data_IF_805672403705
#
_entry.id   IF_805672403705
#
_cell.length_a   1.000
_cell.length_b   1.000
_cell.length_c   1.000
_cell.angle_alpha   90.00
_cell.angle_beta   90.00
_cell.angle_gamma   90.00
#
_symmetry.space_group_name_H-M   'P 1'
#
loop_
_entity.id
_entity.type
_entity.pdbx_description
1 polymer ?
#
# COMPACT_ATOMS: atom_id res chain seq x y z
N UNK A 1 -45.06 -30.00 -6.01
CA UNK A 1 -44.45 -30.66 -5.22
C UNK A 1 -45.09 -30.08 -3.65
N UNK A 2 -45.71 -28.90 -3.86
CA UNK A 2 -46.42 -27.91 -2.43
C UNK A 2 -48.00 -28.72 -2.57
N UNK A 3 -47.63 -28.56 -3.75
CA UNK A 3 -50.01 -29.37 -4.13
C UNK A 3 -50.00 -30.87 -3.66
N UNK A 4 -48.87 -31.37 -4.14
CA UNK A 4 -49.00 -32.87 -3.74
C UNK A 4 -48.93 -32.98 -2.13
N UNK A 5 -48.16 -32.37 -1.55
CA UNK A 5 -47.85 -32.54 -0.08
C UNK A 5 -49.09 -32.32 0.86
N UNK A 6 -49.35 -30.56 0.23
CA UNK A 6 -50.85 -30.18 0.82
C UNK A 6 -51.70 -31.34 0.36
N UNK A 7 -51.93 -32.17 -0.50
CA UNK A 7 -52.66 -33.51 -0.75
C UNK A 7 -52.97 -34.08 0.69
N UNK A 8 -51.42 -34.44 0.49
CA UNK A 8 -50.84 -35.72 1.71
C UNK A 8 -51.38 -35.78 3.15
N UNK A 9 -51.42 -34.44 3.27
CA UNK A 9 -51.26 -33.62 4.35
C UNK A 9 -52.90 -33.52 4.73
N UNK A 10 -54.09 -33.44 3.93
CA UNK A 10 -55.57 -33.57 4.15
C UNK A 10 -56.23 -34.59 4.92
N UNK A 11 -55.32 -36.00 4.86
CA UNK A 11 -55.61 -37.03 5.25
C UNK A 11 -54.88 -37.58 6.80
N UNK A 12 -54.88 -37.50 7.65
CA UNK A 12 -54.29 -37.88 8.92
C UNK A 12 -53.79 -38.94 9.08
N UNK A 13 -54.30 -39.97 8.47
CA UNK A 13 -53.70 -41.60 8.03
C UNK A 13 -51.92 -41.59 7.46
N UNK A 14 -51.98 -40.28 6.20
CA UNK A 14 -50.37 -40.19 5.88
C UNK A 14 -49.68 -39.42 6.73
N UNK A 15 -49.96 -38.68 8.08
CA UNK A 15 -48.98 -38.55 8.54
C UNK A 15 -47.70 -39.31 8.86
N UNK A 16 -48.51 -40.58 9.07
CA UNK A 16 -47.16 -41.90 9.45
C UNK A 16 -46.11 -42.04 8.62
N UNK A 17 -46.58 -41.70 7.37
CA UNK A 17 -45.85 -42.33 6.07
C UNK A 17 -44.63 -40.81 5.96
N UNK A 18 -45.23 -39.56 6.21
CA UNK A 18 -44.76 -38.13 6.26
C UNK A 18 -43.51 -38.38 7.87
N UNK A 19 -43.63 -39.11 8.46
CA UNK A 19 -42.76 -39.48 9.54
C UNK A 19 -41.70 -40.62 8.83
N UNK A 20 -42.09 -41.47 8.30
CA UNK A 20 -41.17 -42.59 7.93
C UNK A 20 -40.33 -42.32 6.99
N UNK A 21 -40.98 -41.55 5.62
CA UNK A 21 -40.04 -41.54 4.59
C UNK A 21 -39.38 -40.02 4.64
N UNK A 22 -38.03 -39.30 4.24
CA UNK A 22 -37.60 -38.46 3.90
C UNK A 22 -37.80 -37.98 2.24
N UNK A 23 -38.86 -36.85 2.57
CA UNK A 23 -39.49 -36.22 1.38
C UNK A 23 -40.06 -34.97 1.43
N UNK A 24 -39.52 -33.90 2.18
CA UNK A 24 -39.35 -32.50 2.53
C UNK A 24 -37.83 -32.10 2.93
N UNK A 25 -38.01 -31.08 1.90
CA UNK A 25 -36.58 -30.32 1.98
C UNK A 25 -36.17 -29.84 3.01
N UNK A 26 -34.80 -29.76 3.30
CA UNK A 26 -34.19 -28.41 4.44
C UNK A 26 -33.66 -27.18 3.97
N UNK A 27 -33.05 -26.20 4.55
CA UNK A 27 -32.56 -25.10 3.55
C UNK A 27 -31.41 -25.22 2.67
N UNK A 28 -30.37 -26.41 2.78
CA UNK A 28 -29.71 -27.03 2.37
C UNK A 28 -30.03 -27.55 0.75
N UNK A 29 -31.69 -28.10 0.68
CA UNK A 29 -32.19 -29.24 -0.31
C UNK A 29 -32.38 -30.19 -0.21
N UNK A 30 -31.66 -31.01 1.34
CA UNK A 30 -31.43 -32.20 1.58
C UNK A 30 -32.90 -32.85 2.09
N UNK A 31 -33.66 -33.73 1.30
CA UNK A 31 -34.65 -34.14 1.80
C UNK A 31 -34.85 -34.67 3.12
N UNK A 32 -35.19 -34.75 3.78
CA UNK A 32 -35.34 -34.90 5.67
C UNK A 32 -37.38 -35.45 5.60
N UNK A 33 -37.49 -36.36 7.06
CA UNK A 33 -39.17 -36.81 7.62
C UNK A 33 -38.96 -35.47 8.09
N UNK A 34 -40.48 -35.18 8.33
CA UNK A 34 -41.43 -33.99 8.80
C UNK A 34 -41.18 -33.92 10.26
N UNK A 35 -40.68 -34.45 11.22
CA UNK A 35 -40.66 -34.63 12.17
C UNK A 35 -38.91 -34.41 12.85
N UNK A 36 -38.25 -33.61 11.34
CA UNK A 36 -36.93 -33.53 11.66
C UNK A 36 -36.53 -32.11 11.09
N UNK A 37 -37.83 -31.35 10.87
CA UNK A 37 -38.00 -29.92 10.42
C UNK A 37 -38.28 -28.96 10.93
N UNK A 38 -37.91 -27.77 11.51
CA UNK A 38 -38.54 -26.51 12.14
C UNK A 38 -38.18 -25.25 10.87
N UNK A 39 -39.83 -24.72 12.11
CA UNK A 39 -39.23 -23.16 11.02
C UNK A 39 -38.13 -22.54 11.85
N UNK A 40 -37.67 -21.18 10.94
CA UNK A 40 -36.64 -20.83 11.01
C UNK A 40 -37.54 -19.55 12.17
N UNK A 41 -37.39 -19.18 13.25
CA UNK A 41 -37.40 -17.60 13.66
C UNK A 41 -36.43 -16.76 14.90
N UNK A 42 -34.97 -17.79 13.99
CA UNK A 42 -34.18 -17.19 14.61
C UNK A 42 -33.66 -15.83 13.82
N UNK A 43 -33.88 -14.51 14.30
CA UNK A 43 -33.29 -13.27 13.82
C UNK A 43 -32.19 -12.73 14.45
N UNK A 44 -31.50 -14.00 14.30
CA UNK A 44 -30.22 -13.11 14.69
C UNK A 44 -28.67 -14.58 14.00
N UNK A 45 -28.05 -13.50 12.79
CA UNK A 45 -27.11 -14.24 11.89
C UNK A 45 -26.14 -14.50 12.99
N UNK A 46 -25.46 -13.51 13.83
CA UNK A 46 -24.49 -13.67 14.58
C UNK A 46 -24.63 -15.43 15.43
N UNK A 47 -25.41 -15.65 15.85
CA UNK A 47 -25.17 -16.90 16.91
C UNK A 47 -25.35 -18.06 15.44
N UNK A 48 -25.91 -17.85 14.66
CA UNK A 48 -26.11 -19.02 13.28
C UNK A 48 -24.71 -19.10 13.37
N UNK A 49 -24.06 -18.01 12.78
CA UNK A 49 -22.68 -18.25 12.48
C UNK A 49 -22.05 -18.88 13.26
N UNK A 50 -21.87 -18.53 14.46
CA UNK A 50 -21.50 -19.37 16.16
C UNK A 50 -21.33 -20.25 15.72
N UNK A 51 -22.80 -20.72 15.88
CA UNK A 51 -22.93 -22.16 15.67
C UNK A 51 -22.27 -23.35 14.63
N UNK A 52 -22.02 -22.53 13.36
CA UNK A 52 -21.59 -23.06 12.34
C UNK A 52 -20.04 -23.40 12.45
N UNK A 53 -19.43 -22.28 13.14
CA UNK A 53 -17.92 -21.97 13.86
C UNK A 53 -17.42 -23.56 14.71
N UNK A 54 -19.07 -23.79 15.33
CA UNK A 54 -18.89 -24.87 15.95
C UNK A 54 -19.00 -26.43 15.55
N UNK A 55 -19.19 -26.01 14.15
CA UNK A 55 -19.67 -27.54 13.10
C UNK A 55 -20.63 -27.77 13.31
N UNK A 56 -21.37 -26.97 13.49
CA UNK A 56 -22.60 -27.66 13.56
C UNK A 56 -24.08 -27.08 12.74
N UNK A 57 -24.47 -27.87 11.86
CA UNK A 57 -25.12 -26.87 10.52
C UNK A 57 -26.68 -26.72 10.87
N UNK A 58 -27.04 -25.82 11.25
CA UNK A 58 -28.17 -25.01 11.69
C UNK A 58 -29.15 -25.42 10.91
N UNK A 59 -28.51 -25.32 9.54
CA UNK A 59 -29.40 -24.88 8.26
C UNK A 59 -30.19 -26.15 7.63
N UNK A 60 -29.41 -27.77 8.44
CA UNK A 60 -29.76 -28.69 8.02
C UNK A 60 -30.91 -29.05 8.77
N UNK A 61 -31.31 -28.52 9.61
CA UNK A 61 -32.72 -29.17 11.15
C UNK A 61 -33.75 -27.54 10.28
N UNK A 62 -33.56 -26.75 9.80
CA UNK A 62 -34.42 -25.53 8.72
C UNK A 62 -35.06 -26.15 7.72
N UNK A 63 -36.16 -25.84 7.67
CA UNK A 63 -37.25 -25.85 6.66
C UNK A 63 -37.28 -25.24 5.46
N UNK A 64 -36.88 -25.84 4.03
CA UNK A 64 -36.95 -24.83 3.32
C UNK A 64 -37.75 -23.82 2.73
N UNK A 65 -37.38 -22.50 2.55
CA UNK A 65 -38.27 -21.45 2.57
C UNK A 65 -39.56 -21.67 1.82
N UNK A 66 -38.92 -22.45 0.29
CA UNK A 66 -40.75 -22.28 -0.44
C UNK A 66 -41.50 -23.30 -0.62
N UNK A 67 -41.08 -24.16 0.85
CA UNK A 67 -42.45 -25.02 1.55
C UNK A 67 -43.49 -24.11 2.45
N UNK A 68 -44.54 -24.62 1.63
CA UNK A 68 -45.53 -23.64 2.23
C UNK A 68 -47.15 -24.54 2.57
N UNK A 69 -46.51 -26.00 3.30
CA UNK A 69 -47.81 -26.74 3.62
C UNK A 69 -47.32 -27.65 5.06
N UNK A 70 -48.50 -27.97 5.99
CA UNK A 70 -47.89 -28.92 7.03
C UNK A 70 -47.74 -27.76 8.26
N UNK A 71 -47.90 -28.65 9.21
CA UNK A 71 -47.91 -27.51 10.72
C UNK A 71 -46.56 -28.15 11.48
N UNK A 72 -45.02 -26.81 11.43
CA UNK A 72 -44.02 -27.49 11.54
C UNK A 72 -43.66 -26.77 13.24
N UNK A 73 -42.87 -27.23 14.19
CA UNK A 73 -42.84 -26.83 14.95
C UNK A 73 -41.53 -25.71 14.81
N UNK A 74 -41.33 -24.46 15.64
CA UNK A 74 -40.67 -23.13 15.66
C UNK A 74 -39.46 -23.58 16.41
N UNK A 75 -38.33 -22.76 15.97
CA UNK A 75 -36.89 -23.42 16.73
C UNK A 75 -36.86 -22.01 17.01
N UNK A 76 -36.42 -21.24 18.16
CA UNK A 76 -36.31 -20.10 19.12
C UNK A 76 -35.10 -19.64 19.01
N UNK A 77 -34.54 -18.39 19.73
CA UNK A 77 -33.02 -18.15 19.77
C UNK A 77 -32.82 -18.84 21.35
N UNK A 78 -33.93 -19.43 22.08
CA UNK A 78 -33.41 -20.19 23.02
C UNK A 78 -32.87 -21.65 22.94
N UNK A 79 -32.99 -22.67 21.90
CA UNK A 79 -32.69 -23.20 21.03
C UNK A 79 -31.21 -23.40 20.54
N UNK A 80 -31.00 -22.55 19.47
CA UNK A 80 -29.51 -22.13 19.55
C UNK A 80 -28.91 -22.05 20.28
N UNK A 81 -29.51 -21.12 21.62
CA UNK A 81 -28.28 -20.62 22.68
C UNK A 81 -28.52 -22.33 23.88
N UNK A 82 -28.89 -22.72 23.75
CA UNK A 82 -29.01 -23.66 23.86
C UNK A 82 -27.27 -25.08 23.60
N UNK A 83 -28.32 -25.05 22.18
CA UNK A 83 -27.02 -25.96 21.53
C UNK A 83 -25.66 -25.49 21.12
N UNK A 84 -25.18 -24.05 21.25
CA UNK A 84 -23.83 -23.51 20.96
C UNK A 84 -23.65 -23.77 22.80
N UNK A 85 -24.35 -23.47 24.00
CA UNK A 85 -24.06 -23.94 25.30
C UNK A 85 -23.32 -25.51 25.44
N UNK A 86 -24.53 -26.45 24.84
CA UNK A 86 -24.01 -27.74 25.09
C UNK A 86 -22.88 -28.33 24.03
N UNK A 87 -22.55 -27.82 22.77
CA UNK A 87 -21.55 -27.67 22.34
C UNK A 87 -20.14 -26.99 22.49
N UNK A 88 -20.09 -26.17 23.39
CA UNK A 88 -19.09 -24.77 23.83
C UNK A 88 -18.60 -26.19 25.06
N UNK A 89 -19.46 -26.69 26.14
CA UNK A 89 -19.31 -27.44 27.14
C UNK A 89 -18.37 -28.90 26.51
N UNK A 90 -18.43 -29.05 25.86
CA UNK A 90 -17.88 -30.61 25.16
C UNK A 90 -16.25 -30.29 24.81
N UNK A 91 -16.30 -28.89 24.35
CA UNK A 91 -15.11 -28.65 23.55
C UNK A 91 -13.67 -28.91 25.10
N UNK A 92 -12.47 -29.92 24.22
CA UNK A 92 -11.67 -30.14 24.67
C UNK A 92 -10.52 -29.86 24.56
N UNK A 93 -10.27 -28.91 22.94
CA UNK A 93 -8.94 -28.26 22.53
C UNK A 93 -10.04 -27.48 21.85
N UNK A 94 -9.39 -26.02 22.06
CA UNK A 94 -9.80 -24.90 20.89
C UNK A 94 -8.78 -25.14 19.99
N UNK A 95 -9.28 -25.76 18.86
CA UNK A 95 -9.02 -24.89 17.38
C UNK A 95 -9.41 -23.78 16.94
N UNK A 96 -8.99 -23.19 15.71
CA UNK A 96 -9.06 -21.82 15.29
C UNK A 96 -10.72 -21.65 15.17
N UNK A 97 -11.42 -22.15 14.46
CA UNK A 97 -12.92 -22.04 14.26
C UNK A 97 -13.80 -21.92 15.86
N UNK A 98 -12.69 -22.81 16.97
CA UNK A 98 -13.75 -22.61 17.92
C UNK A 98 -13.46 -21.65 18.96
N UNK A 99 -12.17 -20.87 19.12
CA UNK A 99 -11.74 -19.73 19.19
C UNK A 99 -12.25 -18.69 18.80
N UNK A 100 -12.20 -18.46 17.48
CA UNK A 100 -13.71 -17.75 17.09
C UNK A 100 -14.89 -17.41 17.07
N UNK A 101 -15.57 -18.44 17.43
CA UNK A 101 -16.39 -18.99 18.34
C UNK A 101 -17.30 -17.84 19.07
N UNK A 102 -15.97 -18.43 20.20
CA UNK A 102 -16.15 -17.66 21.35
C UNK A 102 -15.84 -16.21 21.63
N UNK A 103 -14.84 -15.67 20.50
CA UNK A 103 -14.52 -14.69 20.55
C UNK A 103 -15.87 -13.91 20.07
N UNK A 104 -16.76 -14.21 18.96
CA UNK A 104 -17.98 -13.81 18.23
C UNK A 104 -18.61 -13.69 19.42
N UNK A 105 -18.90 -14.49 20.42
CA UNK A 105 -19.74 -15.24 21.16
C UNK A 105 -19.75 -13.89 22.72
N UNK A 106 -18.59 -13.52 22.49
CA UNK A 106 -18.09 -12.57 23.92
C UNK A 106 -18.34 -11.23 23.29
N UNK A 107 -18.29 -10.85 22.46
CA UNK A 107 -18.40 -9.69 21.15
C UNK A 107 -20.52 -9.28 21.41
N UNK A 108 -20.90 -10.64 21.02
CA UNK A 108 -22.45 -10.61 20.96
C UNK A 108 -22.97 -10.17 22.89
N UNK A 109 -22.19 -10.86 23.61
CA UNK A 109 -22.56 -10.77 25.14
C UNK A 109 -22.73 -9.10 25.36
N UNK A 110 -21.45 -8.77 25.17
CA UNK A 110 -21.54 -7.10 25.08
C UNK A 110 -22.28 -6.34 24.64
N UNK A 111 -22.57 -6.71 23.23
CA UNK A 111 -23.69 -5.99 22.63
C UNK A 111 -25.39 -6.30 23.14
N UNK A 112 -25.42 -7.53 23.66
CA UNK A 112 -26.81 -8.47 24.40
C UNK A 112 -26.95 -8.69 26.05
N UNK A 113 -26.00 -7.84 26.60
CA UNK A 113 -26.37 -8.29 28.00
C UNK A 113 -27.29 -8.69 28.62
N UNK A 114 -28.53 -8.70 28.70
CA UNK A 114 -30.07 -8.86 28.86
C UNK A 114 -30.04 -10.22 28.37
N UNK A 115 -30.21 -10.46 27.22
CA UNK A 115 -30.39 -11.35 26.50
C UNK A 115 -29.13 -12.62 26.71
N UNK A 116 -27.79 -12.07 26.38
CA UNK A 116 -27.05 -13.07 27.41
C UNK A 116 -27.23 -13.91 28.47
N UNK A 117 -27.40 -12.87 29.70
CA UNK A 117 -27.74 -13.67 31.06
C UNK A 117 -29.12 -14.62 30.95
N UNK A 118 -30.30 -14.26 30.35
CA UNK A 118 -31.33 -14.90 30.14
C UNK A 118 -31.19 -16.14 29.16
N UNK A 119 -30.84 -16.26 28.33
CA UNK A 119 -30.22 -17.24 27.02
C UNK A 119 -29.26 -18.58 27.42
N UNK A 120 -28.35 -17.79 28.16
CA UNK A 120 -26.85 -18.13 28.27
C UNK A 120 -26.09 -18.09 29.75
N UNK A 121 -26.93 -17.98 30.58
CA UNK A 121 -26.90 -17.68 31.95
C UNK A 121 -25.16 -18.38 32.62
N UNK A 122 -25.09 -19.81 32.42
CA UNK A 122 -24.02 -20.37 32.67
C UNK A 122 -22.71 -19.72 32.03
N UNK A 123 -22.81 -19.23 30.37
CA UNK A 123 -21.57 -19.32 30.37
C UNK A 123 -21.55 -17.40 30.10
N UNK A 124 -22.46 -16.94 30.25
CA UNK A 124 -22.29 -15.76 30.39
C UNK A 124 -21.72 -15.29 31.58
N UNK A 125 -22.02 -16.09 32.53
CA UNK A 125 -21.22 -15.84 34.17
C UNK A 125 -19.83 -16.13 34.08
N UNK A 126 -18.98 -17.19 33.25
CA UNK A 126 -18.36 -17.72 33.32
C UNK A 126 -17.25 -17.02 31.79
N UNK A 127 -18.14 -16.14 30.95
CA UNK A 127 -17.48 -15.46 29.74
C UNK A 127 -16.28 -14.75 30.14
N UNK A 128 -15.76 -14.79 30.80
CA UNK A 128 -13.89 -13.91 31.13
C UNK A 128 -13.08 -15.30 31.21
N UNK A 129 -13.74 -16.37 32.00
CA UNK A 129 -13.23 -17.61 32.11
C UNK A 129 -12.72 -18.46 30.41
N UNK A 130 -14.14 -18.36 30.07
CA UNK A 130 -14.18 -19.30 28.63
C UNK A 130 -13.40 -18.56 27.60
N UNK A 131 -13.20 -17.04 27.63
CA UNK A 131 -12.47 -16.55 26.53
C UNK A 131 -10.77 -16.51 27.44
N UNK A 132 -10.46 -16.47 28.35
CA UNK A 132 -9.19 -16.40 28.67
C UNK A 132 -8.73 -18.02 28.73
N UNK A 133 -9.47 -19.20 28.25
CA UNK A 133 -9.26 -20.31 27.95
C UNK A 133 -9.10 -20.34 27.03
N UNK A 134 -9.14 -19.62 25.48
CA UNK A 134 -8.92 -19.89 24.48
C UNK A 134 -7.52 -18.89 24.06
N UNK A 135 -6.98 -18.28 24.83
CA UNK A 135 -5.55 -18.12 24.84
C UNK A 135 -4.06 -18.86 25.00
N UNK A 136 -3.77 -19.64 24.00
CA UNK A 136 -2.55 -20.93 24.22
C UNK A 136 -1.64 -19.85 25.39
N UNK A 137 -0.89 -18.61 25.04
CA UNK A 137 0.24 -18.09 25.92
C UNK A 137 -0.08 -16.94 26.64
N UNK A 138 -0.82 -17.39 27.47
CA UNK A 138 -1.43 -16.41 28.61
C UNK A 138 -0.08 -15.87 29.14
N UNK A 139 1.02 -15.73 29.03
CA UNK A 139 2.27 -15.32 29.41
C UNK A 139 2.30 -13.73 28.89
N UNK A 140 2.49 -14.01 27.08
CA UNK A 140 2.02 -12.91 26.50
C UNK A 140 0.98 -12.34 26.83
N UNK A 141 0.07 -12.56 27.08
CA UNK A 141 -1.38 -11.88 27.33
C UNK A 141 -1.18 -11.13 28.71
N UNK A 142 -0.40 -11.40 29.75
CA UNK A 142 0.02 -11.14 31.03
C UNK A 142 0.91 -9.49 30.63
N UNK A 143 2.09 -10.07 30.02
CA UNK A 143 2.76 -8.89 29.58
C UNK A 143 2.01 -7.80 29.15
N UNK A 144 1.16 -7.99 28.51
CA UNK A 144 0.87 -7.11 27.58
C UNK A 144 -0.36 -5.93 28.82
N UNK A 145 -1.09 -6.79 29.49
CA UNK A 145 -1.88 -6.37 30.56
C UNK A 145 -1.24 -5.31 31.80
N UNK A 146 0.23 -5.83 31.78
CA UNK A 146 0.88 -5.29 32.80
C UNK A 146 1.73 -4.14 32.06
N UNK A 147 1.89 -3.91 30.72
CA UNK A 147 2.09 -2.82 30.31
C UNK A 147 1.33 -1.36 30.33
N UNK A 148 1.99 -0.29 30.41
CA UNK A 148 1.09 0.68 30.65
C UNK A 148 0.22 1.31 29.59
N UNK A 149 0.45 0.28 28.50
CA UNK A 149 -0.19 1.07 26.92
C UNK A 149 -1.48 0.86 26.84
N UNK A 150 -2.22 1.89 26.53
CA UNK A 150 -3.87 1.42 25.96
C UNK A 150 -3.77 0.15 25.01
N UNK A 151 -4.63 -0.51 25.67
CA UNK A 151 -5.71 -1.48 24.95
C UNK A 151 -6.11 -1.21 23.58
N UNK A 152 -6.74 -0.01 23.40
CA UNK A 152 -7.06 0.52 22.40
C UNK A 152 -6.13 0.77 20.93
N UNK A 153 -5.09 1.34 21.14
CA UNK A 153 -3.63 1.08 20.92
C UNK A 153 -3.05 0.13 20.37
N UNK A 154 -3.34 -0.63 21.01
CA UNK A 154 -2.30 -2.18 20.80
C UNK A 154 -3.73 -3.50 19.56
N UNK A 155 -4.74 -2.82 19.65
CA UNK A 155 -5.79 -3.28 18.72
C UNK A 155 -5.68 -2.50 17.29
N UNK A 156 -5.42 -1.32 17.26
CA UNK A 156 -5.07 -0.83 16.08
C UNK A 156 -3.69 -1.18 15.39
N UNK A 157 -2.74 -1.59 16.22
CA UNK A 157 -1.49 -2.03 15.81
C UNK A 157 -2.15 -3.34 15.41
N UNK A 158 -2.92 -4.58 15.90
CA UNK A 158 -2.77 -5.73 15.33
C UNK A 158 -3.52 -5.82 14.15
N UNK A 159 -5.12 -4.51 13.95
CA UNK A 159 -5.36 -4.17 12.80
C UNK A 159 -3.80 -4.05 11.68
N UNK A 160 -3.61 -3.08 12.10
CA UNK A 160 -2.65 -2.36 11.29
C UNK A 160 -1.27 -3.73 10.61
N UNK A 161 -0.92 -4.40 11.36
CA UNK A 161 -0.74 -5.98 11.14
C UNK A 161 -1.46 -6.71 10.30
N UNK A 162 -2.60 -7.21 10.41
CA UNK A 162 -3.31 -7.60 9.38
C UNK A 162 -3.26 -7.11 8.42
N UNK A 163 -3.55 -6.25 7.99
CA UNK A 163 -3.48 -5.32 7.07
C UNK A 163 -1.67 -5.29 5.98
N UNK A 164 -0.98 -5.40 6.95
CA UNK A 164 0.24 -5.82 6.01
C UNK A 164 1.20 -6.46 7.05
N UNK A 165 1.29 -7.73 6.68
CA UNK A 165 2.12 -8.94 7.12
C UNK A 165 3.59 -8.53 7.33
N UNK A 166 4.29 -7.70 6.03
CA UNK A 166 5.48 -7.94 6.45
C UNK A 166 6.05 -6.64 7.36
N UNK A 167 5.58 -6.02 8.56
CA UNK A 167 5.74 -5.28 9.52
C UNK A 167 6.54 -6.28 10.85
N UNK A 168 6.27 -7.51 10.16
CA UNK A 168 7.15 -8.32 11.73
C UNK A 168 8.55 -8.99 11.17
N UNK A 169 8.73 -8.86 9.87
CA UNK A 169 10.18 -9.33 9.28
C UNK A 169 10.86 -8.61 9.40
N UNK A 170 10.80 -6.60 9.70
CA UNK A 170 11.85 -5.54 9.57
C UNK A 170 11.34 -5.76 11.83
N UNK A 171 11.43 -5.85 12.47
CA UNK A 171 10.60 -5.63 13.89
C UNK A 171 11.92 -6.33 14.52
N UNK A 172 12.75 -7.31 14.38
CA UNK A 172 13.60 -8.01 15.44
C UNK A 172 15.26 -7.12 14.66
N UNK A 173 15.08 -6.93 13.20
CA UNK A 173 16.05 -5.53 12.33
C UNK A 173 16.14 -4.74 13.07
N UNK A 174 15.04 -3.98 13.36
CA UNK A 174 14.65 -2.83 13.76
C UNK A 174 14.80 -2.51 15.30
N UNK A 175 14.71 -3.80 16.07
CA UNK A 175 15.54 -3.43 17.50
C UNK A 175 16.97 -3.90 17.64
N UNK A 176 17.10 -4.71 16.88
CA UNK A 176 18.55 -4.86 16.71
C UNK A 176 19.53 -3.17 16.36
N UNK A 177 19.00 -2.55 14.99
CA UNK A 177 19.47 -1.26 14.75
C UNK A 177 19.74 -0.58 15.70
N UNK A 178 17.88 -0.07 16.80
CA UNK A 178 17.95 0.90 17.63
C UNK A 178 18.99 0.53 18.82
N UNK A 179 19.15 -0.59 19.01
CA UNK A 179 20.16 -1.12 19.97
C UNK A 179 21.13 -0.86 19.48
N UNK A 180 22.18 -1.01 18.09
CA UNK A 180 23.48 -1.21 18.40
C UNK A 180 23.93 0.40 17.41
N UNK A 181 22.51 1.20 17.15
CA UNK A 181 22.63 2.66 16.98
C UNK A 181 22.10 3.70 18.30
N UNK A 182 22.45 3.34 19.37
CA UNK A 182 22.10 3.61 20.57
C UNK A 182 21.28 5.11 20.60
N UNK A 183 19.76 4.68 19.97
CA UNK A 183 18.44 4.98 19.31
C UNK A 183 17.56 5.15 20.51
N UNK A 184 16.90 5.60 21.29
CA UNK A 184 16.25 5.76 22.34
C UNK A 184 15.25 6.04 21.91
N UNK A 185 14.70 6.76 21.42
CA UNK A 185 12.99 7.11 20.56
C UNK A 185 13.13 7.35 19.15
N UNK A 186 12.23 6.96 18.28
CA UNK A 186 12.04 7.76 16.74
C UNK A 186 11.97 9.09 16.97
N UNK A 187 11.73 9.85 17.60
CA UNK A 187 12.44 11.14 17.86
C UNK A 187 14.17 11.53 17.80
N UNK A 188 14.79 10.66 18.53
CA UNK A 188 16.04 10.73 18.63
C UNK A 188 16.45 10.41 16.99
N UNK A 189 15.56 8.91 16.39
CA UNK A 189 16.00 9.08 15.45
C UNK A 189 16.19 9.86 13.81
N UNK A 190 14.85 10.44 14.17
CA UNK A 190 14.76 11.53 13.70
C UNK A 190 15.27 12.66 13.45
N UNK A 191 15.83 13.00 14.93
CA UNK A 191 17.00 14.07 15.21
C UNK A 191 17.97 13.60 14.91
N UNK A 192 18.50 12.35 14.93
CA UNK A 192 19.93 11.82 14.21
C UNK A 192 20.16 11.69 12.65
N UNK A 193 19.03 11.57 11.98
CA UNK A 193 18.50 11.65 10.65
C UNK A 193 18.75 13.03 10.37
N UNK A 194 18.11 13.79 10.45
CA UNK A 194 18.02 15.27 10.85
C UNK A 194 19.75 15.74 10.40
N UNK A 195 20.34 15.66 12.03
CA UNK A 195 21.58 15.68 12.18
C UNK A 195 22.53 15.46 10.50
N UNK A 196 22.39 14.02 10.80
CA UNK A 196 22.79 13.54 9.22
C UNK A 196 22.66 14.17 8.00
N UNK A 197 21.10 14.57 7.38
CA UNK A 197 20.59 15.63 6.64
C UNK A 197 21.39 16.60 6.50
N UNK A 198 21.73 17.57 8.33
CA UNK A 198 22.06 18.92 8.46
C UNK A 198 23.32 18.77 8.17
N UNK A 199 24.27 17.48 8.84
CA UNK A 199 25.89 17.33 8.47
C UNK A 199 26.67 17.05 7.20
N UNK A 200 25.13 16.11 6.88
CA UNK A 200 25.68 16.04 5.01
C UNK A 200 25.56 17.27 4.25
N UNK A 201 24.70 18.72 4.83
CA UNK A 201 24.16 19.65 3.95
C UNK A 201 25.08 20.98 4.62
N UNK A 202 26.26 20.41 5.48
CA UNK A 202 27.19 21.76 5.93
C UNK A 202 27.93 21.90 4.42
N UNK A 203 28.40 21.20 3.50
CA UNK A 203 28.67 21.51 1.81
C UNK A 203 27.53 22.09 0.88
N UNK A 204 27.42 23.10 1.00
CA UNK A 204 26.61 23.82 0.11
C UNK A 204 25.08 23.80 -0.51
N UNK A 205 24.64 24.52 0.76
CA UNK A 205 22.91 24.98 0.56
C UNK A 205 23.67 26.20 -0.84
N UNK A 206 22.52 25.69 -2.15
CA UNK A 206 22.86 26.51 -3.30
C UNK A 206 22.01 27.69 -3.06
N UNK A 207 22.47 29.24 -3.35
CA UNK A 207 21.13 29.95 -3.62
C UNK A 207 20.92 29.92 -4.76
N UNK A 208 19.84 30.52 -5.37
CA UNK A 208 18.80 30.63 -6.37
C UNK A 208 19.65 31.76 -7.65
N UNK A 209 20.90 31.38 -8.11
CA UNK A 209 21.46 32.63 -8.87
C UNK A 209 21.03 32.67 -10.46
N UNK A 210 21.40 33.30 -11.32
CA UNK A 210 21.15 33.39 -12.68
C UNK A 210 22.16 32.62 -13.41
N UNK A 211 23.21 32.36 -13.03
CA UNK A 211 24.22 31.43 -13.80
C UNK A 211 23.57 29.73 -13.23
N UNK A 212 23.18 30.06 -12.16
CA UNK A 212 22.46 28.01 -11.73
C UNK A 212 21.35 27.62 -12.62
N UNK A 213 20.48 29.41 -12.82
CA UNK A 213 19.17 28.79 -13.62
C UNK A 213 19.63 28.91 -14.93
N UNK A 214 20.55 29.54 -15.25
CA UNK A 214 21.24 29.07 -17.24
C UNK A 214 21.82 27.84 -16.92
N UNK A 215 22.62 26.87 -16.10
CA UNK A 215 23.42 25.76 -16.26
C UNK A 215 22.06 25.08 -15.79
N UNK A 216 20.96 25.11 -15.25
CA UNK A 216 19.14 24.36 -15.17
C UNK A 216 18.91 24.48 -16.58
N UNK A 217 19.09 25.23 -17.06
CA UNK A 217 18.32 25.57 -18.60
C UNK A 217 17.10 25.79 -18.30
N UNK A 218 16.54 26.67 -17.16
CA UNK A 218 15.63 27.10 -17.26
C UNK A 218 15.85 28.48 -17.45
N UNK A 219 14.12 28.58 -18.53
CA UNK A 219 13.89 29.69 -19.25
C UNK A 219 13.04 30.64 -19.31
N UNK A 220 11.86 29.79 -18.62
CA UNK A 220 10.88 30.68 -18.18
C UNK A 220 9.65 30.11 -16.63
N UNK A 221 8.80 30.47 -16.49
CA UNK A 221 8.28 30.33 -15.23
C UNK A 221 7.53 28.46 -14.97
N UNK A 222 7.37 28.45 -16.05
CA UNK A 222 6.69 26.63 -16.97
C UNK A 222 8.53 25.38 -15.93
N UNK A 223 9.00 26.18 -17.08
CA UNK A 223 10.40 25.43 -16.30
C UNK A 223 11.06 25.30 -15.13
N UNK A 224 10.57 26.44 -14.50
CA UNK A 224 11.13 26.43 -13.05
C UNK A 224 9.74 25.76 -12.22
N UNK A 225 8.93 26.33 -12.66
CA UNK A 225 7.59 25.02 -12.06
C UNK A 225 7.67 23.92 -12.04
N UNK A 226 8.04 22.97 -13.02
CA UNK A 226 8.55 22.04 -13.07
C UNK A 226 9.64 21.54 -12.29
N UNK A 227 10.66 22.27 -12.24
CA UNK A 227 12.59 22.00 -11.77
C UNK A 227 12.18 22.01 -10.39
N UNK A 228 11.30 22.77 -9.61
CA UNK A 228 11.24 23.01 -8.14
C UNK A 228 10.12 21.71 -8.05
N UNK A 229 9.17 21.01 -8.57
CA UNK A 229 8.21 19.89 -8.60
C UNK A 229 9.28 18.61 -8.21
N UNK A 230 10.21 18.46 -8.66
CA UNK A 230 11.18 17.10 -8.53
C UNK A 230 11.33 17.72 -7.00
N UNK A 231 11.57 16.97 -5.63
CA UNK A 231 12.12 16.97 -4.48
C UNK A 231 13.31 17.24 -4.74
N UNK A 232 13.61 15.87 -5.26
CA UNK A 232 15.83 16.08 -5.24
C UNK A 232 16.31 17.65 -5.39
N UNK A 233 15.30 18.54 -6.22
CA UNK A 233 16.20 19.48 -6.60
C UNK A 233 15.42 20.63 -5.61
N UNK A 234 14.15 20.60 -5.11
CA UNK A 234 13.99 21.28 -4.33
C UNK A 234 14.69 21.39 -3.34
N UNK A 235 14.95 20.24 -2.88
CA UNK A 235 15.94 19.87 -1.26
C UNK A 235 17.07 20.27 -1.27
N UNK A 236 17.79 21.04 -2.72
CA UNK A 236 19.20 21.64 -2.64
C UNK A 236 19.01 22.70 -2.52
N UNK A 237 18.38 23.45 -2.97
CA UNK A 237 18.01 25.14 -2.69
C UNK A 237 17.19 25.39 -1.64
N UNK A 238 17.71 26.66 -1.19
CA UNK A 238 17.53 27.49 -0.50
C UNK A 238 16.11 28.07 -0.90
N UNK A 239 14.79 28.26 -0.20
CA UNK A 239 13.21 28.27 -0.56
C UNK A 239 13.41 30.33 -0.43
N UNK A 240 14.12 31.10 -0.18
CA UNK A 240 14.64 32.45 0.26
C UNK A 240 14.36 32.87 -1.12
N UNK A 241 14.52 32.78 -2.05
CA UNK A 241 14.45 33.44 -3.25
C UNK A 241 13.67 33.11 -4.61
N UNK A 242 12.51 33.89 -4.78
CA UNK A 242 11.83 34.23 -6.21
C UNK A 242 12.47 34.21 -7.40
N UNK A 243 13.12 33.66 -8.00
CA UNK A 243 13.41 34.42 -9.64
C UNK A 243 12.65 35.61 -10.37
N UNK A 244 13.88 36.80 -10.39
CA UNK A 244 13.38 37.93 -11.47
C UNK A 244 13.37 37.42 -12.80
N UNK A 245 12.38 38.20 -13.42
CA UNK A 245 11.99 38.17 -14.97
C UNK A 245 13.43 38.39 -15.34
N UNK A 246 14.85 39.14 -14.80
CA UNK A 246 16.04 39.46 -15.04
C UNK A 246 17.50 38.21 -15.13
N UNK A 247 16.59 37.35 -14.03
CA UNK A 247 17.12 35.89 -14.18
C UNK A 247 17.07 35.16 -15.02
N UNK A 248 15.76 35.40 -15.67
CA UNK A 248 15.28 34.23 -16.93
C UNK A 248 16.01 34.72 -17.83
N UNK A 249 15.77 36.15 -18.22
CA UNK A 249 16.35 37.03 -19.46
C UNK A 249 17.90 36.69 -19.31
N UNK A 250 18.73 36.45 -18.37
CA UNK A 250 20.22 36.00 -18.43
C UNK A 250 20.45 34.59 -18.73
N UNK A 251 19.35 33.65 -18.19
CA UNK A 251 19.07 32.20 -18.66
C UNK A 251 19.18 32.11 -19.90
N UNK A 252 18.40 32.76 -20.91
CA UNK A 252 17.84 32.93 -21.95
C UNK A 252 18.92 32.82 -23.17
N UNK A 253 19.70 33.91 -22.53
CA UNK A 253 20.56 34.82 -23.39
C UNK A 253 21.74 33.95 -23.27
N UNK A 254 21.99 33.44 -22.47
CA UNK A 254 23.39 32.81 -22.02
C UNK A 254 23.17 30.89 -22.91
N UNK A 255 21.86 30.38 -22.94
CA UNK A 255 21.39 28.96 -23.38
C UNK A 255 21.56 29.67 -25.05
N UNK A 256 20.98 30.61 -25.37
CA UNK A 256 21.24 31.02 -26.88
C UNK A 256 22.63 31.25 -27.29
N UNK A 257 23.30 31.82 -26.76
CA UNK A 257 24.91 31.68 -26.65
C UNK A 257 25.57 30.86 -26.96
N UNK A 258 25.08 29.61 -26.21
CA UNK A 258 25.99 28.42 -26.09
C UNK A 258 25.23 27.52 -27.13
N UNK A 259 24.41 27.51 -27.93
CA UNK A 259 23.71 27.08 -28.70
C UNK A 259 24.28 27.65 -30.05
N UNK A 260 24.32 28.79 -30.35
CA UNK A 260 25.09 29.55 -31.85
C UNK A 260 26.52 29.47 -31.69
N UNK A 261 27.07 29.61 -30.83
CA UNK A 261 28.63 28.93 -30.71
C UNK A 261 28.94 27.86 -30.76
N UNK A 262 28.17 26.78 -30.88
CA UNK A 262 28.33 25.23 -30.89
C UNK A 262 28.00 25.05 -32.29
N UNK A 263 26.74 25.46 -32.72
CA UNK A 263 26.26 25.05 -34.18
C UNK A 263 27.43 25.70 -35.33
N UNK A 264 27.97 27.08 -35.02
CA UNK A 264 29.08 27.55 -35.50
C UNK A 264 30.50 26.92 -35.41
N UNK A 265 30.70 26.33 -34.26
CA UNK A 265 31.86 25.34 -34.08
C UNK A 265 31.35 24.08 -35.23
N UNK A 266 30.48 23.41 -35.23
CA UNK A 266 30.19 22.13 -35.69
C UNK A 266 30.14 22.20 -36.81
N UNK A 267 29.62 23.22 -37.70
CA UNK A 267 29.39 23.90 -38.89
C UNK A 267 31.10 24.21 -39.86
N UNK A 268 31.99 24.74 -38.84
CA UNK A 268 33.13 24.73 -39.13
C UNK A 268 34.46 23.15 -39.29
N UNK A 269 33.37 22.10 -38.37
CA UNK A 269 34.43 21.06 -38.96
C UNK A 269 33.66 20.18 -40.09
N UNK A 270 34.73 19.42 -40.85
CA UNK A 270 34.61 18.49 -41.71
C UNK A 270 33.83 17.56 -41.23
N UNK A 271 33.55 17.13 -40.55
CA UNK A 271 32.54 15.81 -39.97
C UNK A 271 31.67 15.98 -39.83
N UNK A 272 31.16 16.85 -39.54
CA UNK A 272 29.76 17.46 -39.17
C UNK A 272 29.02 18.12 -40.37
N UNK A 273 27.42 17.59 -40.70
CA UNK A 273 26.76 18.12 -41.56
C UNK A 273 25.80 19.10 -40.99
N UNK A 274 25.55 20.34 -40.88
CA UNK A 274 24.58 20.99 -40.20
C UNK A 274 23.71 21.92 -41.00
N UNK A 275 23.27 21.20 -42.10
CA UNK A 275 22.41 21.97 -43.31
C UNK A 275 20.82 21.68 -42.77
N UNK A 276 20.58 20.51 -41.80
CA UNK A 276 19.10 20.29 -41.52
C UNK A 276 18.58 20.31 -40.17
N UNK A 277 19.32 21.14 -39.58
CA UNK A 277 19.56 21.29 -37.66
C UNK A 277 17.77 21.36 -37.61
N UNK A 278 17.67 20.63 -36.81
CA UNK A 278 16.27 21.01 -36.11
C UNK A 278 16.15 21.14 -34.62
N UNK A 279 15.40 22.17 -33.86
CA UNK A 279 15.06 22.11 -32.63
C UNK A 279 14.25 21.41 -31.76
N UNK A 280 14.93 20.34 -31.14
CA UNK A 280 13.59 19.42 -30.88
C UNK A 280 13.43 19.82 -29.00
N UNK A 281 14.51 20.43 -28.22
CA UNK A 281 13.86 21.08 -27.24
C UNK A 281 15.16 22.33 -27.00
N UNK A 282 14.72 22.72 -25.72
CA UNK A 282 15.31 24.34 -25.48
C UNK A 282 17.00 23.66 -25.34
N UNK A 283 17.58 22.80 -24.69
CA UNK A 283 18.59 21.95 -25.28
C UNK A 283 19.48 21.25 -25.90
N UNK A 284 17.99 20.64 -26.92
CA UNK A 284 18.75 19.94 -27.37
C UNK A 284 18.05 19.97 -29.00
N UNK A 285 19.46 19.60 -29.84
CA UNK A 285 19.12 19.85 -31.30
C UNK A 285 19.51 18.97 -31.98
N UNK A 286 18.54 18.17 -33.29
CA UNK A 286 18.43 17.41 -34.40
C UNK A 286 18.83 17.54 -35.39
N UNK A 287 19.34 16.62 -36.42
CA UNK A 287 19.12 17.08 -37.76
C UNK A 287 20.56 16.85 -38.55
N UNK A 288 21.36 16.78 -37.32
CA UNK A 288 22.56 16.68 -37.60
C UNK A 288 23.58 15.65 -37.82
N UNK A 289 24.26 15.59 -38.94
CA UNK A 289 24.74 14.21 -39.52
C UNK A 289 26.35 14.54 -39.55
N UNK A 290 27.04 13.26 -38.37
CA UNK A 290 28.11 13.29 -38.34
C UNK A 290 28.62 11.89 -38.87
N UNK A 291 29.79 12.24 -40.05
CA UNK A 291 30.20 11.06 -41.03
C UNK A 291 29.16 10.31 -41.91
N UNK A 292 27.79 10.56 -41.92
CA UNK A 292 26.72 10.59 -42.45
C UNK A 292 25.68 9.68 -41.66
N UNK A 293 25.92 9.48 -40.40
CA UNK A 293 25.46 9.20 -39.22
C UNK A 293 24.42 10.52 -38.36
N UNK A 294 22.69 10.47 -38.76
CA UNK A 294 22.26 11.62 -37.78
C UNK A 294 22.76 11.32 -36.26
N UNK A 295 22.86 12.04 -35.58
CA UNK A 295 23.34 12.29 -33.95
C UNK A 295 22.51 13.83 -33.53
N UNK A 296 22.36 13.08 -32.38
CA UNK A 296 21.57 14.49 -31.22
C UNK A 296 22.49 14.98 -30.87
N UNK A 297 22.67 16.68 -30.55
CA UNK A 297 23.21 17.46 -29.80
C UNK A 297 23.01 17.85 -28.80
N UNK A 298 22.86 17.54 -27.67
CA UNK A 298 22.36 18.62 -25.96
C UNK A 298 23.84 19.50 -25.80
N UNK A 299 23.31 20.93 -25.77
CA UNK A 299 24.04 21.61 -25.48
C UNK A 299 23.87 22.08 -24.00
N UNK A 300 24.96 22.45 -23.33
CA UNK A 300 25.03 23.40 -21.70
C UNK A 300 25.68 24.21 -22.02
N UNK A 301 25.48 25.47 -21.52
CA UNK A 301 26.38 26.67 -20.92
C UNK A 301 26.96 25.84 -20.05
N UNK A 302 28.47 26.22 -19.83
CA UNK A 302 29.32 25.63 -18.93
C UNK A 302 29.77 27.42 -18.14
N UNK A 303 29.36 28.30 -18.20
CA UNK A 303 30.14 29.43 -17.31
C UNK A 303 29.97 29.34 -16.15
N UNK A 304 29.36 28.67 -15.33
CA UNK A 304 29.53 28.34 -14.20
C UNK A 304 30.31 27.32 -13.89
N UNK A 305 31.32 27.04 -14.44
CA UNK A 305 32.17 25.71 -14.27
C UNK A 305 31.95 24.41 -13.84
N UNK A 306 30.43 24.17 -14.24
CA UNK A 306 29.88 22.88 -14.09
C UNK A 306 28.13 22.86 -15.05
N UNK A 307 28.24 22.08 -15.10
CA UNK A 307 27.33 21.41 -16.26
C UNK A 307 26.04 20.63 -15.36
N UNK A 308 24.44 20.64 -15.73
CA UNK A 308 23.28 20.19 -15.02
C UNK A 308 22.80 19.83 -16.31
N UNK A 309 22.58 18.64 -15.85
CA UNK A 309 21.75 17.61 -16.81
C UNK A 309 20.41 17.58 -16.37
N UNK A 310 19.23 18.34 -16.45
CA UNK A 310 18.30 17.91 -15.40
C UNK A 310 16.84 17.58 -16.50
N UNK A 311 16.32 17.53 -17.84
CA UNK A 311 15.13 17.48 -18.39
C UNK A 311 15.12 16.24 -19.05
N UNK A 312 14.09 15.57 -18.70
CA UNK A 312 13.90 13.84 -19.19
C UNK A 312 14.63 13.84 -20.70
N UNK A 313 14.32 14.85 -21.75
CA UNK A 313 14.57 14.71 -23.41
C UNK A 313 16.10 15.02 -23.22
N UNK A 314 16.64 15.32 -22.52
CA UNK A 314 18.32 15.51 -22.10
C UNK A 314 18.92 13.96 -22.18
N UNK A 315 18.38 13.50 -20.58
CA UNK A 315 18.82 12.21 -20.51
C UNK A 315 18.48 10.87 -21.57
N UNK A 316 17.71 11.03 -22.51
CA UNK A 316 16.84 10.41 -23.05
C UNK A 316 17.12 10.15 -24.36
N UNK A 317 17.67 11.58 -24.82
CA UNK A 317 18.69 11.79 -25.95
C UNK A 317 20.15 11.34 -25.79
N UNK A 318 20.84 11.56 -24.67
CA UNK A 318 22.36 10.92 -24.32
C UNK A 318 22.32 9.34 -23.86
N UNK A 319 21.37 9.24 -23.48
CA UNK A 319 20.49 8.04 -23.03
C UNK A 319 21.38 6.66 -24.46
N UNK A 320 20.65 6.82 -26.30
CA UNK A 320 21.08 7.07 -26.89
C UNK A 320 22.36 6.82 -27.39
N UNK A 321 22.71 5.43 -28.28
CA UNK A 321 24.51 5.54 -28.79
C UNK A 321 24.84 6.90 -29.78
N UNK A 322 24.01 7.46 -30.51
CA UNK A 322 24.11 8.34 -31.47
C UNK A 322 23.89 9.89 -30.75
N UNK A 323 24.17 10.37 -29.99
CA UNK A 323 24.01 11.32 -28.82
C UNK A 323 25.40 11.80 -28.81
N UNK A 324 25.55 13.52 -28.44
CA UNK A 324 26.85 14.08 -27.89
C UNK A 324 26.29 15.20 -26.88
N UNK A 325 26.98 15.91 -26.08
CA UNK A 325 26.84 16.60 -25.03
C UNK A 325 28.23 17.38 -25.92
N UNK A 326 27.73 18.65 -25.68
CA UNK A 326 28.27 19.78 -26.33
C UNK A 326 28.85 21.04 -25.21
N UNK A 327 29.45 21.78 -25.00
CA UNK A 327 29.46 22.58 -23.47
C UNK A 327 30.48 23.95 -24.22
N UNK A 328 29.75 25.03 -24.19
CA UNK A 328 30.36 26.65 -24.50
C UNK A 328 30.48 27.38 -22.94
N UNK A 329 31.31 28.40 -22.53
CA UNK A 329 31.17 29.39 -21.48
C UNK A 329 31.73 30.60 -22.32
N UNK A 330 31.91 30.56 -23.45
CA UNK A 330 32.00 32.19 -24.22
C UNK A 330 33.17 32.50 -24.42
N UNK A 331 34.06 31.79 -23.59
CA UNK A 331 35.39 32.63 -23.94
C UNK A 331 36.21 31.43 -24.26
N UNK A 332 36.39 29.96 -24.34
CA UNK A 332 36.91 28.58 -24.96
C UNK A 332 35.85 28.67 -25.91
N UNK A 333 36.60 27.78 -26.93
CA UNK A 333 36.43 27.18 -28.13
C UNK A 333 35.37 26.24 -27.63
N UNK A 334 34.29 26.00 -28.04
CA UNK A 334 33.18 24.96 -27.40
C UNK A 334 33.85 23.23 -28.34
N UNK A 335 33.47 22.54 -26.81
CA UNK A 335 34.02 21.47 -26.91
C UNK A 335 32.58 20.07 -26.90
N UNK A 336 33.09 18.60 -27.28
CA UNK A 336 31.88 17.70 -26.49
C UNK A 336 32.93 17.02 -25.01
N UNK A 337 31.74 16.97 -24.21
CA UNK A 337 32.37 16.66 -23.06
C UNK A 337 31.77 15.11 -23.55
N UNK A 338 32.92 14.15 -23.34
CA UNK A 338 32.61 12.99 -23.43
C UNK A 338 32.96 11.88 -22.23
N UNK A 339 32.00 10.94 -21.96
CA UNK A 339 32.45 9.99 -20.97
C UNK A 339 33.65 9.66 -20.44
N UNK A 340 34.48 9.69 -21.14
CA UNK A 340 35.86 9.41 -20.76
C UNK A 340 36.43 10.75 -19.83
N UNK A 341 36.04 12.25 -20.73
CA UNK A 341 36.12 13.13 -19.59
C UNK A 341 35.43 13.08 -18.23
N UNK A 342 34.45 12.78 -18.03
CA UNK A 342 33.81 12.91 -16.81
C UNK A 342 34.01 11.43 -16.16
N UNK A 343 34.66 10.89 -16.46
CA UNK A 343 35.19 9.30 -15.59
C UNK A 343 36.51 9.74 -14.99
N UNK A 344 37.18 10.82 -15.98
CA UNK A 344 39.00 11.46 -15.28
C UNK A 344 38.54 12.21 -14.38
N UNK A 345 37.71 13.32 -14.99
CA UNK A 345 37.02 14.55 -13.91
C UNK A 345 36.48 14.04 -12.48
N UNK A 346 35.84 13.20 -12.63
CA UNK A 346 35.11 12.49 -11.15
C UNK A 346 35.96 11.50 -9.96
N UNK A 347 36.66 10.81 -11.33
CA UNK A 347 37.81 10.21 -10.16
C UNK A 347 36.62 8.60 -9.98
N UNK A 348 35.45 8.33 -11.01
CA UNK A 348 35.01 7.61 -10.50
C UNK A 348 35.95 5.82 -10.76
N UNK A 349 36.15 4.96 -10.15
CA UNK A 349 36.57 3.50 -10.91
C UNK A 349 35.92 2.38 -10.37
N UNK A 350 34.53 2.98 -9.86
CA UNK A 350 33.59 1.40 -9.63
C UNK A 350 32.33 1.99 -10.27
N UNK A 351 31.90 1.10 -11.26
CA UNK A 351 30.82 1.77 -12.21
C UNK A 351 29.77 0.14 -11.61
N UNK A 352 28.94 -0.22 -11.69
CA UNK A 352 27.98 -0.86 -11.76
C UNK A 352 26.85 -0.77 -12.65
N UNK A 353 27.00 -2.29 -13.17
CA UNK A 353 26.06 -2.96 -14.29
C UNK A 353 25.22 -3.43 -14.17
#
# INVERSE_FOLDING_TARGET
>A
MNEVCSFLFKEELNDVLLRKHAIIPNKNGVFKKYDELYLDKIKDNTLIEILSLLKVDWKDLLLHQKVNFGRYQVKEQRDIASKITERIKILKVYDKDSILAISMLSEWFEANPALGKSLFADLYNNRAELFLNTIEDKESLYKVMRAKTDLSKIAELAEAIESNPKIFENIDELKLFFKTSNISSLEDLKNKFQLIINNVNVSKQIELTKELLASLGISNDEDLNSAFGDLNISNQFIHSSKPSLEMFHYAQSIIKRAKNNIIDHLASLQNYDCTEIDELATTVIGGIKKDGLFINIVIRPSDNGEVILYYSSEKDSLYYDNAELWIDNGRDLPRQLTLGEILKTIGINRIPV
#
